data_IF_577897913887
#
_entry.id   IF_577897913887
#
_cell.length_a   1.000
_cell.length_b   1.000
_cell.length_c   1.000
_cell.angle_alpha   90.00
_cell.angle_beta   90.00
_cell.angle_gamma   90.00
#
_symmetry.space_group_name_H-M   'P 1'
#
loop_
_entity.id
_entity.type
_entity.pdbx_description
1 polymer ?
#
# COMPACT_ATOMS: atom_id res chain seq x y z
N UNK A 1 12.60 8.22 16.85
CA UNK A 1 12.76 7.22 16.15
C UNK A 1 11.66 6.74 14.99
N UNK A 2 12.14 6.90 13.61
CA UNK A 2 10.95 7.05 12.54
C UNK A 2 10.33 5.37 12.43
N UNK A 3 9.04 5.73 12.50
CA UNK A 3 7.80 5.03 12.23
C UNK A 3 8.03 4.38 11.04
N UNK A 4 8.53 2.78 11.16
CA UNK A 4 8.66 2.12 9.86
C UNK A 4 7.46 1.52 9.44
N UNK A 5 7.16 1.83 8.33
CA UNK A 5 5.82 1.61 7.58
C UNK A 5 6.01 0.20 7.01
N UNK A 6 5.27 -1.05 7.12
CA UNK A 6 5.33 -2.21 6.07
C UNK A 6 4.44 -2.04 4.97
N UNK A 7 5.03 -2.45 4.29
CA UNK A 7 4.43 -2.04 2.93
C UNK A 7 2.84 -2.85 1.80
N UNK A 8 2.34 -2.56 1.66
CA UNK A 8 0.75 -3.55 1.71
C UNK A 8 0.30 -3.58 0.14
N UNK A 9 0.00 -4.39 -0.31
CA UNK A 9 -1.33 -4.39 -1.62
C UNK A 9 -1.68 -3.09 -1.81
N UNK A 10 -1.04 -2.55 -3.21
CA UNK A 10 -2.06 -1.25 -3.59
C UNK A 10 -0.47 -0.27 -3.34
N UNK A 11 0.64 -0.53 -3.15
CA UNK A 11 1.54 -0.02 -2.48
C UNK A 11 2.32 0.84 -3.63
N UNK A 12 2.47 1.66 -4.15
CA UNK A 12 2.87 2.76 -5.05
C UNK A 12 3.86 2.50 -4.74
N UNK A 13 5.24 1.80 -6.04
CA UNK A 13 5.96 1.65 -6.70
C UNK A 13 6.80 2.29 -7.62
N UNK A 14 8.35 2.76 -7.85
CA UNK A 14 8.67 3.88 -8.87
C UNK A 14 9.96 3.61 -9.16
N UNK A 15 10.53 3.39 -10.00
CA UNK A 15 11.66 2.56 -11.13
C UNK A 15 12.18 4.24 -11.16
N UNK A 16 13.92 4.13 -10.89
CA UNK A 16 14.60 4.98 -10.97
C UNK A 16 14.75 5.17 -12.65
N UNK A 17 14.54 3.93 -13.53
CA UNK A 17 14.63 4.35 -14.82
C UNK A 17 13.67 3.99 -15.92
N UNK A 18 12.63 4.27 -14.35
CA UNK A 18 11.38 3.92 -15.62
C UNK A 18 10.73 5.27 -15.42
N UNK A 19 9.31 5.67 -16.40
CA UNK A 19 9.08 6.89 -16.62
C UNK A 19 7.51 6.73 -15.86
N UNK A 20 6.78 5.70 -15.35
CA UNK A 20 5.67 5.95 -15.12
C UNK A 20 5.97 4.79 -13.41
N UNK A 21 4.94 5.47 -12.50
CA UNK A 21 4.84 4.59 -11.80
C UNK A 21 4.00 3.26 -11.29
N UNK A 22 3.84 2.08 -10.97
CA UNK A 22 2.90 1.31 -10.82
C UNK A 22 2.94 0.60 -9.56
N UNK A 23 1.52 0.07 -9.36
CA UNK A 23 1.36 -0.58 -7.97
C UNK A 23 1.61 -1.74 -8.03
N UNK A 24 1.89 -2.17 -6.31
CA UNK A 24 2.33 -3.19 -6.14
C UNK A 24 1.12 -4.36 -6.20
N UNK A 25 1.32 -5.43 -6.26
CA UNK A 25 0.10 -6.39 -6.47
C UNK A 25 1.15 -7.54 -5.66
N UNK A 26 -0.03 -8.14 -4.39
CA UNK A 26 0.95 -9.29 -3.79
C UNK A 26 0.14 -10.70 -4.51
N UNK A 27 0.64 -10.88 -4.31
CA UNK A 27 0.19 -12.84 -5.27
C UNK A 27 0.84 -14.16 -4.32
N UNK A 28 1.77 -13.88 -3.68
CA UNK A 28 2.48 -14.61 -2.94
C UNK A 28 2.03 -15.54 -1.84
N UNK A 29 0.74 -15.11 -1.51
CA UNK A 29 -0.03 -15.39 -0.40
C UNK A 29 -1.35 -15.03 0.27
N UNK A 30 -2.85 -15.15 0.66
CA UNK A 30 -3.69 -14.64 1.06
C UNK A 30 -3.79 -14.89 2.22
N UNK A 31 -2.84 -14.85 3.65
CA UNK A 31 -3.50 -15.01 4.90
C UNK A 31 -3.07 -14.05 5.68
N UNK A 32 -1.61 -12.99 5.15
CA UNK A 32 -1.30 -11.66 6.55
C UNK A 32 -1.75 -10.84 5.88
N UNK A 33 -2.55 -10.01 6.89
CA UNK A 33 -3.21 -8.63 6.36
C UNK A 33 -2.64 -7.31 7.44
N UNK A 34 -2.23 -6.21 6.96
CA UNK A 34 -1.87 -5.24 7.83
C UNK A 34 -3.17 -4.13 7.48
N UNK A 35 -3.85 -3.43 9.05
CA UNK A 35 -4.56 -2.46 9.35
C UNK A 35 -5.74 -2.54 8.45
N UNK A 36 -6.03 -4.01 8.23
CA UNK A 36 -7.51 -4.26 7.77
C UNK A 36 -8.00 -5.27 8.42
N UNK A 37 -9.51 -4.54 9.02
CA UNK A 37 -10.58 -5.39 10.46
C UNK A 37 -11.28 -6.44 9.59
N UNK A 38 -11.27 -6.69 8.17
CA UNK A 38 -11.89 -7.76 7.53
C UNK A 38 -10.87 -8.81 7.14
N UNK A 39 -9.61 -8.16 7.07
CA UNK A 39 -8.98 -8.96 6.86
C UNK A 39 -8.84 -9.40 5.16
N UNK A 40 -8.97 -8.94 4.59
CA UNK A 40 -9.49 -9.61 2.85
C UNK A 40 -8.86 -8.72 1.77
N UNK A 41 -8.37 -6.81 1.92
CA UNK A 41 -8.19 -6.75 1.14
C UNK A 41 -6.12 -5.90 1.11
N UNK A 42 -5.56 -5.98 2.21
CA UNK A 42 -4.66 -4.94 2.61
C UNK A 42 -3.22 -6.22 3.23
N UNK A 43 -3.44 -7.49 2.14
CA UNK A 43 -2.26 -8.28 1.83
C UNK A 43 -0.88 -7.40 2.16
N UNK A 44 0.24 -8.41 3.21
CA UNK A 44 1.58 -7.52 3.51
C UNK A 44 2.21 -7.80 2.36
N UNK A 45 3.12 -6.86 1.92
CA UNK A 45 4.24 -7.35 0.70
C UNK A 45 5.26 -8.20 0.88
N UNK A 46 5.81 -9.02 0.54
CA UNK A 46 6.54 -10.00 1.16
C UNK A 46 7.95 -10.14 -0.21
N UNK A 47 9.04 -10.71 0.69
CA UNK A 47 9.88 -10.48 -0.47
C UNK A 47 10.39 -11.95 -1.57
N UNK A 48 8.91 -12.49 -1.75
CA UNK A 48 8.88 -13.69 -2.57
C UNK A 48 8.17 -13.13 -3.61
N UNK A 49 7.51 -11.53 -4.12
CA UNK A 49 6.93 -11.29 -4.67
C UNK A 49 8.53 -10.76 -5.83
N UNK A 50 8.59 -12.14 -6.57
CA UNK A 50 9.41 -12.40 -7.74
C UNK A 50 8.36 -12.19 -9.07
N UNK A 51 9.56 -11.80 -10.15
CA UNK A 51 9.41 -11.48 -11.54
C UNK A 51 8.92 -10.31 -11.66
N UNK A 52 7.17 -10.28 -12.25
CA UNK A 52 6.35 -9.26 -12.41
C UNK A 52 5.39 -8.88 -11.25
N UNK A 53 5.20 -8.51 -10.14
CA UNK A 53 4.31 -8.54 -8.95
C UNK A 53 3.94 -7.01 -8.98
N UNK A 54 3.86 -6.15 -10.07
CA UNK A 54 3.03 -5.01 -10.54
C UNK A 54 1.40 -5.36 -10.89
N UNK A 55 0.72 -4.25 -10.40
CA UNK A 55 -0.50 -4.22 -11.74
C UNK A 55 -0.30 -4.14 -13.16
N UNK A 56 0.27 -3.29 -13.91
CA UNK A 56 0.34 -2.68 -14.77
C UNK A 56 1.39 -3.60 -15.26
N UNK A 57 2.07 -4.62 -14.76
CA UNK A 57 2.86 -5.08 -15.44
C UNK A 57 4.34 -4.33 -16.01
N UNK A 58 4.60 -2.93 -15.62
CA UNK A 58 5.31 -2.02 -16.49
C UNK A 58 5.79 -0.92 -16.05
N UNK A 59 6.62 -0.43 -15.69
CA UNK A 59 7.11 1.20 -15.61
C UNK A 59 7.32 2.14 -16.85
N UNK A 60 6.18 2.04 -17.34
CA UNK A 60 6.04 2.90 -18.92
C UNK A 60 7.57 2.67 -19.65
N UNK A 61 8.35 3.08 -19.99
CA UNK A 61 9.99 3.24 -20.93
C UNK A 61 11.03 2.55 -19.75
N UNK A 62 12.32 1.98 -20.23
CA UNK A 62 13.49 1.87 -19.63
C UNK A 62 14.17 2.59 -20.09
N UNK A 63 14.77 3.32 -19.06
CA UNK A 63 16.03 4.17 -19.87
C UNK A 63 17.02 3.57 -20.23
N UNK A 64 17.49 2.13 -19.50
CA UNK A 64 18.41 1.08 -19.30
C UNK A 64 18.48 -0.06 -20.67
N UNK A 65 17.49 0.40 -21.86
CA UNK A 65 17.17 -0.19 -22.67
C UNK A 65 16.77 0.71 -23.83
N UNK A 66 17.90 1.51 -24.81
CA UNK A 66 17.46 2.45 -25.73
C UNK A 66 17.41 1.46 -26.83
N UNK A 67 16.18 1.89 -27.52
CA UNK A 67 15.96 1.45 -28.90
C UNK A 67 16.16 2.57 -29.85
N UNK A 68 17.23 2.99 -31.20
CA UNK A 68 17.09 3.94 -31.75
C UNK A 68 17.33 5.04 -31.02
N UNK A 69 15.90 6.24 -31.53
CA UNK A 69 15.14 7.37 -30.87
C UNK A 69 14.65 7.07 -29.73
N UNK A 70 14.50 6.27 -29.53
CA UNK A 70 13.38 5.62 -28.10
C UNK A 70 13.76 4.84 -26.70
N UNK A 71 13.33 4.11 -26.21
CA UNK A 71 13.75 3.04 -25.26
C UNK A 71 12.52 1.77 -25.17
N UNK A 72 12.56 0.57 -24.97
CA UNK A 72 11.70 -0.56 -24.90
C UNK A 72 11.15 -0.52 -23.50
N UNK A 73 9.62 -0.91 -24.03
CA UNK A 73 9.06 -0.31 -22.38
C UNK A 73 9.53 -1.21 -21.70
N UNK A 74 9.35 -1.15 -20.53
CA UNK A 74 9.90 -1.71 -18.96
C UNK A 74 9.44 -2.93 -18.77
N UNK A 75 9.87 -4.17 -18.63
CA UNK A 75 9.27 -5.47 -18.33
C UNK A 75 10.17 -5.53 -17.08
N UNK A 76 9.71 -5.33 -15.70
CA UNK A 76 10.13 -5.14 -14.53
C UNK A 76 10.06 -6.56 -14.13
N UNK A 77 11.20 -7.30 -14.49
CA UNK A 77 11.71 -8.72 -13.48
C UNK A 77 12.18 -8.46 -12.28
N UNK A 78 11.95 -8.55 -11.12
CA UNK A 78 12.14 -8.14 -9.86
C UNK A 78 12.90 -9.68 -10.13
N UNK A 79 14.25 -9.52 -9.32
CA UNK A 79 14.95 -10.68 -9.03
C UNK A 79 15.53 -10.64 -7.57
N UNK A 80 15.38 -10.08 -6.94
CA UNK A 80 15.38 -10.19 -5.37
C UNK A 80 15.15 -8.22 -4.96
N UNK A 81 14.51 -8.60 -3.30
CA UNK A 81 14.65 -7.72 -2.55
C UNK A 81 15.14 -7.72 -1.67
N UNK A 82 15.80 -5.93 -1.00
CA UNK A 82 17.19 -5.51 -0.42
C UNK A 82 16.07 -4.55 0.82
N UNK A 83 16.96 -4.35 2.00
CA UNK A 83 15.89 -3.58 2.98
C UNK A 83 15.03 -4.13 3.53
N UNK A 84 14.77 -5.44 3.55
CA UNK A 84 13.23 -5.73 3.86
C UNK A 84 13.76 -5.97 5.67
N UNK A 85 12.76 -6.41 6.22
CA UNK A 85 12.59 -6.87 8.09
C UNK A 85 12.66 -8.27 7.97
N UNK A 86 14.06 -7.84 9.23
CA UNK A 86 14.71 -9.60 8.97
C UNK A 86 14.19 -10.43 9.79
N UNK A 87 13.56 -9.54 10.89
CA UNK A 87 13.10 -10.21 12.48
C UNK A 87 12.03 -11.36 12.53
N UNK A 88 11.34 -10.78 11.44
CA UNK A 88 9.85 -11.56 11.05
C UNK A 88 9.72 -11.99 9.74
N UNK A 89 9.64 -13.67 9.93
CA UNK A 89 9.46 -14.45 8.38
C UNK A 89 8.05 -14.89 8.93
N UNK A 90 7.31 -14.98 7.43
CA UNK A 90 6.16 -15.04 7.73
C UNK A 90 5.68 -16.31 7.26
N UNK A 91 4.41 -16.82 7.66
CA UNK A 91 3.97 -17.90 7.33
C UNK A 91 4.31 -18.45 5.81
N UNK A 92 4.87 -18.35 4.36
CA UNK A 92 5.06 -18.53 3.15
C UNK A 92 6.58 -18.42 2.69
N UNK A 93 7.21 -18.21 4.13
CA UNK A 93 8.70 -18.11 4.13
C UNK A 93 9.36 -17.01 3.89
N UNK A 94 8.69 -15.60 3.66
CA UNK A 94 8.87 -14.62 3.02
C UNK A 94 9.27 -13.71 3.87
N UNK A 95 10.09 -12.63 4.32
CA UNK A 95 9.94 -11.64 4.65
C UNK A 95 9.40 -10.56 4.57
N UNK A 96 9.26 -9.54 5.39
CA UNK A 96 8.25 -8.20 5.31
C UNK A 96 8.80 -7.24 4.58
N UNK A 97 7.99 -6.80 3.59
CA UNK A 97 8.79 -5.67 2.72
C UNK A 97 8.10 -4.12 3.43
N UNK A 98 9.68 -3.67 3.40
CA UNK A 98 8.95 -2.03 4.16
C UNK A 98 9.40 -0.60 3.43
N UNK A 99 8.87 0.02 3.64
CA UNK A 99 9.02 1.67 2.86
C UNK A 99 10.51 1.45 1.96
N UNK A 100 11.36 1.32 3.62
CA UNK A 100 13.00 1.68 3.00
C UNK A 100 13.24 0.43 1.96
N UNK A 101 12.91 -0.43 2.00
CA UNK A 101 12.75 -2.11 0.96
C UNK A 101 13.21 -1.36 -0.79
N UNK A 102 14.19 -2.02 -1.25
CA UNK A 102 14.37 -1.66 -2.84
C UNK A 102 13.97 -3.10 -3.63
N UNK A 103 13.84 -3.02 -4.84
CA UNK A 103 14.01 -4.53 -5.36
C UNK A 103 14.52 -4.26 -6.50
N UNK A 104 15.18 -4.98 -7.13
CA UNK A 104 16.73 -5.09 -7.98
C UNK A 104 15.79 -6.15 -9.09
N UNK A 105 15.46 -5.44 -10.47
CA UNK A 105 15.25 -5.85 -11.65
C UNK A 105 16.87 -6.38 -12.29
N UNK A 106 16.46 -7.71 -12.99
CA UNK A 106 16.94 -8.45 -14.06
C UNK A 106 17.93 -7.69 -15.12
N UNK A 107 17.37 -6.47 -15.66
CA UNK A 107 17.78 -5.58 -16.32
C UNK A 107 19.13 -4.32 -16.13
N UNK A 108 18.80 -3.67 -14.45
CA UNK A 108 19.33 -2.62 -13.76
C UNK A 108 20.41 -4.07 -13.20
N UNK A 109 20.37 -4.94 -12.94
CA UNK A 109 21.12 -5.93 -11.97
C UNK A 109 21.42 -5.08 -10.49
N UNK A 110 20.58 -3.84 -10.49
CA UNK A 110 21.13 -3.37 -8.74
C UNK A 110 20.18 -2.71 -8.39
N UNK A 111 19.46 -2.20 -6.95
CA UNK A 111 18.17 -2.04 -6.49
C UNK A 111 17.94 -0.68 -6.99
N UNK A 112 17.03 -0.62 -7.84
CA UNK A 112 16.86 -0.24 -9.05
C UNK A 112 15.05 0.66 -8.19
N UNK A 113 14.35 -0.22 -8.07
CA UNK A 113 12.56 0.11 -7.69
C UNK A 113 12.57 0.33 -6.30
N UNK A 114 12.21 1.56 -5.78
CA UNK A 114 11.85 2.00 -4.83
C UNK A 114 10.09 2.27 -4.26
N UNK A 115 10.10 2.40 -2.88
CA UNK A 115 8.60 2.26 -2.37
C UNK A 115 8.37 3.88 -2.35
N UNK A 116 7.45 4.22 -3.12
CA UNK A 116 6.79 6.05 -2.51
C UNK A 116 5.69 6.01 -1.28
N UNK A 117 4.71 4.95 -1.87
CA UNK A 117 3.97 5.30 -1.02
C UNK A 117 3.68 3.35 -0.42
N UNK A 118 3.44 3.46 0.45
CA UNK A 118 3.30 1.76 1.47
C UNK A 118 1.74 1.21 1.42
N UNK A 119 0.83 1.87 1.13
CA UNK A 119 -0.35 1.57 0.20
C UNK A 119 -1.07 1.27 1.54
N UNK A 120 -0.81 1.64 2.96
CA UNK A 120 -1.66 1.31 4.14
C UNK A 120 -2.31 2.53 4.04
N UNK A 121 -3.64 3.15 4.34
CA UNK A 121 -4.76 3.60 4.92
C UNK A 121 -5.14 3.37 6.17
N UNK A 122 -4.68 4.04 6.97
CA UNK A 122 -4.78 4.31 8.15
C UNK A 122 -7.00 4.45 8.53
N UNK A 123 -7.31 3.49 9.01
CA UNK A 123 -8.61 3.31 9.54
C UNK A 123 -8.95 3.38 10.79
N UNK A 124 -9.80 4.31 11.26
CA UNK A 124 -10.24 4.54 12.52
C UNK A 124 -10.95 3.18 13.44
N UNK A 125 -10.35 2.63 14.44
CA UNK A 125 -10.74 1.65 14.82
C UNK A 125 -12.00 2.02 16.19
N UNK A 126 -12.79 1.48 16.09
CA UNK A 126 -13.72 1.82 17.55
C UNK A 126 -12.62 2.02 19.13
N UNK A 127 -11.79 1.30 19.25
CA UNK A 127 -10.33 1.67 20.16
C UNK A 127 -9.78 3.29 19.59
N UNK A 128 -9.65 3.72 18.90
CA UNK A 128 -9.76 4.74 18.58
C UNK A 128 -10.35 6.25 18.80
N UNK A 129 -11.56 5.73 18.54
CA UNK A 129 -13.08 6.50 18.78
C UNK A 129 -13.12 6.44 20.27
N UNK A 130 -13.23 5.36 21.35
CA UNK A 130 -12.72 5.33 22.37
C UNK A 130 -11.71 6.41 23.05
N UNK A 131 -10.80 6.02 22.43
CA UNK A 131 -9.69 7.00 22.86
C UNK A 131 -9.12 8.38 22.51
N UNK A 132 -10.67 8.65 21.48
CA UNK A 132 -10.23 10.11 21.30
C UNK A 132 -11.20 11.20 22.61
N UNK A 133 -10.50 12.03 22.50
CA UNK A 133 -10.99 12.95 23.19
C UNK A 133 -12.34 13.50 22.88
N UNK A 134 -13.42 13.30 23.78
CA UNK A 134 -14.47 13.99 23.26
C UNK A 134 -14.75 15.81 23.11
N UNK A 135 -14.52 16.19 23.76
CA UNK A 135 -14.28 17.67 23.64
C UNK A 135 -13.88 18.00 22.36
N UNK A 136 -12.28 17.41 21.86
CA UNK A 136 -11.67 18.01 20.72
C UNK A 136 -13.01 17.71 19.47
N UNK A 137 -12.93 15.88 19.58
CA UNK A 137 -13.86 15.55 18.83
C UNK A 137 -15.51 16.87 18.33
N UNK A 138 -16.50 17.20 19.60
CA UNK A 138 -17.36 17.39 19.66
C UNK A 138 -16.78 19.44 19.08
N UNK A 139 -15.75 19.60 18.88
CA UNK A 139 -15.71 20.98 18.14
C UNK A 139 -14.48 20.82 16.58
N UNK A 140 -14.48 19.95 16.47
CA UNK A 140 -13.98 19.60 15.57
C UNK A 140 -15.05 18.77 14.53
N UNK A 141 -15.94 18.24 15.54
CA UNK A 141 -16.83 17.90 14.02
C UNK A 141 -18.42 18.36 14.97
N UNK A 142 -18.72 19.13 15.38
CA UNK A 142 -20.12 19.40 15.77
C UNK A 142 -21.50 19.34 15.39
N UNK A 143 -21.28 18.09 13.98
CA UNK A 143 -22.69 17.91 14.00
C UNK A 143 -22.50 16.16 13.69
N UNK A 144 -21.62 15.65 14.21
CA UNK A 144 -21.63 14.17 14.80
C UNK A 144 -21.03 14.15 15.82
N UNK A 145 -21.78 13.47 16.94
CA UNK A 145 -21.79 12.98 18.29
C UNK A 145 -21.27 11.71 18.10
N UNK A 146 -19.42 11.90 19.09
CA UNK A 146 -18.86 11.00 19.17
C UNK A 146 -19.16 9.22 19.67
N UNK A 147 -20.17 9.88 20.52
CA UNK A 147 -20.91 8.45 21.16
C UNK A 147 -21.66 7.94 20.47
N UNK A 148 -22.46 7.83 19.42
CA UNK A 148 -22.85 7.77 18.39
C UNK A 148 -22.63 6.88 17.10
N UNK A 149 -21.08 7.11 17.12
CA UNK A 149 -20.01 6.63 15.92
C UNK A 149 -20.01 5.18 16.69
N UNK A 150 -20.72 4.29 16.07
CA UNK A 150 -20.60 2.46 16.16
C UNK A 150 -21.78 1.71 15.97
N UNK A 151 -22.54 2.62 15.93
CA UNK A 151 -24.55 2.35 16.31
C UNK A 151 -24.67 2.55 15.03
N UNK A 152 -25.52 1.17 14.79
CA UNK A 152 -26.10 1.15 13.05
C UNK A 152 -27.19 1.24 12.80
N UNK A 153 -27.82 1.90 13.35
CA UNK A 153 -28.78 2.55 13.45
C UNK A 153 -29.58 3.61 12.98
N UNK A 154 -28.70 4.40 12.68
CA UNK A 154 -28.86 5.80 11.63
C UNK A 154 -28.27 6.10 10.32
N UNK A 155 -29.05 5.05 8.98
CA UNK A 155 -28.84 5.59 8.14
C UNK A 155 -29.52 6.89 7.62
N UNK A 156 -28.77 7.91 7.27
CA UNK A 156 -29.75 9.44 7.25
C UNK A 156 -30.49 9.08 6.48
N UNK A 157 -31.74 9.41 6.87
CA UNK A 157 -32.89 10.13 6.24
C UNK A 157 -32.59 11.27 5.65
N UNK A 158 -32.39 11.00 4.02
CA UNK A 158 -32.22 11.81 2.85
C UNK A 158 -32.99 12.64 2.93
N UNK A 159 -32.54 13.70 3.07
CA UNK A 159 -33.05 15.54 2.51
C UNK A 159 -34.17 14.94 1.55
N UNK A 160 -35.54 14.93 2.04
CA UNK A 160 -36.58 14.82 0.80
C UNK A 160 -37.15 16.18 0.80
N UNK A 161 -36.51 17.23 -0.46
CA UNK A 161 -37.13 18.03 -0.84
C UNK A 161 -38.80 17.79 -1.16
N UNK A 162 -39.34 18.71 -0.64
CA UNK A 162 -40.96 18.91 -1.08
C UNK A 162 -41.00 20.40 -2.12
N UNK A 163 -41.52 19.70 -2.97
CA UNK A 163 -41.61 20.50 -4.66
C UNK A 163 -42.97 21.19 -3.84
N UNK A 164 -42.88 22.64 -4.25
CA UNK A 164 -44.20 23.41 -4.34
C UNK A 164 -44.39 23.58 -5.47
#
# INVERSE_FOLDING_TARGET
MSEKHVVVQGALCECQFGFVPDTLKVDSHQYEYANDKDGSQKLIGTTLELGQPFQNKTFGQCKLQPTGSSYKPCQPAITQWTGFYENVILKNGGNIITEDSKATCAIAGAPCVKISNHGQIAQPSQQNMDNADEDTQAQLNPMVNPADIGNPEQSSEGITVRAK
#
